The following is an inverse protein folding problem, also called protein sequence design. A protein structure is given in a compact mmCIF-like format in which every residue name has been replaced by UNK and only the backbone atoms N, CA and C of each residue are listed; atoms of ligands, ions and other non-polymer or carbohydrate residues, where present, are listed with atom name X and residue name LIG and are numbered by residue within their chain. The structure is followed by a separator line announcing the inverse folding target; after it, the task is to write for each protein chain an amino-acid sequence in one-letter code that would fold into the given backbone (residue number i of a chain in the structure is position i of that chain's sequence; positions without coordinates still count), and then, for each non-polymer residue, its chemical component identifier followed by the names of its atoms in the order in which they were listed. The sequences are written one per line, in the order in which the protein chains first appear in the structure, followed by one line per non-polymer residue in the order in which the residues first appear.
data_IF_180897654800
#
_entry.id   IF_180897654800
#
_cell.length_a   1.000
_cell.length_b   1.000
_cell.length_c   1.000
_cell.angle_alpha   90.00
_cell.angle_beta   90.00
_cell.angle_gamma   90.00
#
_symmetry.space_group_name_H-M   'P 1'
#
loop_
_entity.id
_entity.type
_entity.pdbx_description
1 polymer ?
#
# COMPACT_ATOMS: atom_id res chain seq x y z
N UNK A 1 -39.72 6.68 -5.43
CA UNK A 1 -39.40 7.74 -5.54
C UNK A 1 -37.99 7.66 -6.02
N UNK A 2 -37.51 8.24 -6.77
CA UNK A 2 -36.12 8.64 -7.16
C UNK A 2 -35.41 9.62 -5.68
N UNK A 3 -34.05 9.64 -5.39
CA UNK A 3 -34.26 10.61 -4.71
C UNK A 3 -33.38 11.73 -5.04
N UNK A 4 -33.54 12.98 -4.34
CA UNK A 4 -33.36 14.36 -4.80
C UNK A 4 -32.01 13.96 -5.44
N UNK A 5 -31.22 14.64 -6.20
CA UNK A 5 -30.23 14.79 -6.57
C UNK A 5 -29.52 15.86 -6.15
N UNK A 6 -28.97 15.80 -5.61
CA UNK A 6 -28.32 17.88 -4.89
C UNK A 6 -27.60 18.05 -6.13
N UNK A 7 -28.16 19.11 -6.58
CA UNK A 7 -27.57 20.57 -7.08
C UNK A 7 -26.20 20.45 -6.86
N UNK A 8 -25.42 20.46 -7.88
CA UNK A 8 -24.27 20.89 -7.77
C UNK A 8 -23.59 22.03 -6.86
N UNK A 9 -24.38 22.78 -6.83
CA UNK A 9 -24.21 24.09 -5.74
C UNK A 9 -24.53 23.66 -4.45
N UNK A 10 -25.06 22.30 -4.24
CA UNK A 10 -25.11 21.70 -2.83
C UNK A 10 -24.20 20.86 -2.50
N UNK A 11 -23.12 20.57 -3.34
CA UNK A 11 -21.95 19.52 -2.92
C UNK A 11 -20.65 20.00 -1.93
N UNK A 12 -20.10 19.86 -1.25
CA UNK A 12 -18.69 20.91 -0.72
C UNK A 12 -17.76 20.27 -1.86
N UNK A 13 -17.09 21.71 -2.24
CA UNK A 13 -15.75 21.00 -2.92
C UNK A 13 -14.65 20.51 -1.98
N UNK A 14 -13.83 19.87 -2.64
CA UNK A 14 -12.77 18.90 -1.49
C UNK A 14 -11.83 18.77 -2.55
N UNK A 15 -10.93 20.23 -2.36
CA UNK A 15 -9.59 20.39 -2.99
C UNK A 15 -8.45 19.81 -2.42
N UNK A 16 -7.78 18.79 -2.96
CA UNK A 16 -6.50 17.99 -2.82
C UNK A 16 -5.50 19.30 -2.68
N UNK A 17 -4.52 19.06 -1.97
CA UNK A 17 -3.24 20.28 -2.34
C UNK A 17 -1.94 19.51 -1.98
N UNK A 18 -1.58 19.34 -3.05
CA UNK A 18 -0.01 18.54 -3.59
C UNK A 18 0.69 20.01 -3.10
N UNK A 19 1.71 19.87 -2.76
CA UNK A 19 2.73 20.89 -3.29
C UNK A 19 3.34 21.22 -5.04
N UNK A 20 3.52 19.99 -5.70
CA UNK A 20 3.82 20.20 -6.97
C UNK A 20 5.18 19.20 -6.94
N UNK A 21 5.21 18.68 -8.39
CA UNK A 21 6.40 17.94 -8.71
C UNK A 21 7.03 18.42 -10.24
N UNK A 22 8.26 18.56 -10.78
CA UNK A 22 8.74 18.74 -12.24
C UNK A 22 8.30 17.39 -12.75
N UNK A 23 8.12 16.51 -11.61
CA UNK A 23 7.45 14.58 -12.21
C UNK A 23 6.18 14.81 -12.60
N UNK A 24 6.09 14.30 -14.10
CA UNK A 24 4.84 14.14 -14.39
C UNK A 24 4.30 13.05 -13.45
N UNK A 25 4.96 12.15 -12.87
CA UNK A 25 3.90 11.37 -12.42
C UNK A 25 3.76 11.50 -11.02
N UNK A 26 4.16 12.75 -10.66
CA UNK A 26 3.13 12.79 -9.14
C UNK A 26 2.00 13.30 -9.45
N UNK A 27 1.60 13.95 -10.58
CA UNK A 27 0.56 14.89 -10.81
C UNK A 27 -0.46 13.46 -10.92
N UNK A 28 0.06 12.51 -12.00
CA UNK A 28 -0.89 11.54 -12.31
C UNK A 28 -1.28 10.68 -10.98
N UNK A 29 -0.48 10.43 -9.76
CA UNK A 29 -0.78 9.57 -8.86
C UNK A 29 -1.70 10.88 -7.66
N UNK A 30 -1.75 11.73 -7.65
CA UNK A 30 -2.48 12.90 -6.92
C UNK A 30 -3.70 13.41 -7.46
N UNK A 31 -4.07 12.90 -8.91
CA UNK A 31 -5.51 12.77 -10.34
C UNK A 31 -5.92 11.40 -9.20
N UNK A 32 -4.74 10.70 -9.37
CA UNK A 32 -4.99 9.08 -8.84
C UNK A 32 -6.10 8.86 -7.56
N UNK A 33 -5.61 9.29 -6.66
CA UNK A 33 -6.39 10.13 -5.45
C UNK A 33 -7.36 10.37 -5.56
N UNK A 34 -7.64 11.58 -6.05
CA UNK A 34 -8.79 12.48 -6.39
C UNK A 34 -9.91 11.52 -6.94
N UNK A 35 -9.54 11.20 -8.03
CA UNK A 35 -10.43 9.71 -8.43
C UNK A 35 -10.67 9.05 -7.56
N UNK A 36 -10.10 8.33 -6.67
CA UNK A 36 -10.24 7.25 -5.62
C UNK A 36 -11.05 8.00 -4.47
N UNK A 37 -10.82 9.47 -4.06
CA UNK A 37 -11.92 9.61 -2.93
C UNK A 37 -13.15 10.74 -4.10
N UNK A 38 -13.23 10.62 -4.78
CA UNK A 38 -14.45 10.88 -5.96
C UNK A 38 -15.33 9.83 -6.46
N UNK A 39 -14.31 8.20 -6.22
CA UNK A 39 -15.12 6.69 -6.34
C UNK A 39 -16.02 7.06 -4.78
N UNK A 40 -15.32 6.89 -3.49
CA UNK A 40 -15.62 6.81 -2.36
C UNK A 40 -16.58 7.62 -2.01
N UNK A 41 -16.29 9.03 -2.51
CA UNK A 41 -17.09 9.90 -1.76
C UNK A 41 -17.69 10.26 -3.04
N UNK A 42 -19.09 10.14 -3.94
CA UNK A 42 -19.79 10.45 -4.97
C UNK A 42 -20.38 11.91 -4.38
N UNK A 43 -20.66 12.33 -3.36
CA UNK A 43 -21.68 13.34 -2.55
C UNK A 43 -20.23 15.06 -2.92
N UNK A 44 -18.95 14.19 -3.03
CA UNK A 44 -18.01 15.77 -2.66
C UNK A 44 -17.61 16.16 -4.41
N UNK A 45 -17.49 17.42 -4.21
CA UNK A 45 -17.00 17.71 -6.00
C UNK A 45 -15.30 17.92 -5.46
N UNK A 46 -14.52 16.88 -5.54
CA UNK A 46 -13.23 16.47 -5.93
C UNK A 46 -12.52 17.14 -6.58
N UNK A 47 -11.32 17.83 -6.40
CA UNK A 47 -10.09 17.96 -7.06
C UNK A 47 -8.86 17.97 -6.51
N UNK A 48 -7.77 18.02 -7.62
CA UNK A 48 -6.03 18.39 -7.18
C UNK A 48 -6.03 19.55 -7.03
N UNK A 49 -4.95 20.03 -6.85
CA UNK A 49 -4.09 21.44 -6.83
C UNK A 49 -3.13 21.38 -6.76
N UNK A 50 -1.77 22.30 -6.88
CA UNK A 50 -0.60 22.27 -6.82
C UNK A 50 -0.01 23.71 -6.12
N UNK A 51 0.18 23.68 -5.18
CA UNK A 51 0.95 25.09 -4.72
C UNK A 51 2.36 25.61 -5.24
N UNK A 52 3.01 25.15 -6.17
CA UNK A 52 4.19 25.41 -7.24
C UNK A 52 3.92 24.20 -8.43
N UNK A 53 4.48 24.53 -9.71
CA UNK A 53 5.06 23.16 -10.67
C UNK A 53 3.45 22.73 -11.51
N UNK A 54 3.14 23.33 -12.62
CA UNK A 54 2.41 22.98 -13.48
C UNK A 54 0.82 22.67 -13.44
N UNK A 55 0.37 23.32 -12.19
CA UNK A 55 -1.34 23.70 -11.82
C UNK A 55 -2.25 22.42 -11.75
N UNK A 56 -3.67 22.76 -11.97
CA UNK A 56 -4.17 24.47 -11.65
C UNK A 56 -3.62 25.08 -9.95
N UNK A 57 -3.52 26.06 -9.75
CA UNK A 57 -3.65 26.44 -8.41
C UNK A 57 -4.48 26.40 -7.75
N UNK A 58 -4.36 26.31 -6.31
CA UNK A 58 -6.02 26.02 -5.01
C UNK A 58 -6.74 27.15 -5.45
N UNK A 59 -6.52 28.54 -5.56
CA UNK A 59 -7.02 29.90 -6.26
C UNK A 59 -7.96 29.75 -7.57
N UNK A 60 -7.41 28.90 -8.10
CA UNK A 60 -8.12 28.78 -9.56
C UNK A 60 -9.30 28.06 -9.66
N UNK A 61 -8.80 26.80 -8.64
CA UNK A 61 -9.97 25.71 -8.61
C UNK A 61 -11.36 25.94 -7.31
N UNK A 62 -10.85 27.27 -6.15
CA UNK A 62 -11.74 27.30 -6.12
C UNK A 62 -12.53 28.79 -6.68
N UNK A 63 -11.79 29.30 -7.87
CA UNK A 63 -12.53 29.79 -8.35
C UNK A 63 -13.77 29.84 -9.46
N UNK A 64 -13.64 28.46 -9.82
CA UNK A 64 -13.50 27.52 -10.83
C UNK A 64 -14.47 26.40 -10.20
N UNK A 65 -15.20 26.16 -9.00
CA UNK A 65 -15.43 24.61 -8.36
C UNK A 65 -17.21 25.51 -8.61
N UNK A 66 -18.12 24.74 -9.14
CA UNK A 66 -19.70 25.09 -8.79
C UNK A 66 -19.87 24.73 -7.14
N UNK A 67 -19.53 25.43 -5.93
CA UNK A 67 -19.67 25.18 -4.65
C UNK A 67 -19.61 26.39 -3.69
N UNK A 68 -21.06 26.19 -3.07
CA UNK A 68 -21.07 27.54 -1.74
C UNK A 68 -20.11 27.13 -1.01
N UNK A 69 -19.17 26.20 -0.65
CA UNK A 69 -18.46 25.41 0.21
C UNK A 69 -17.33 24.85 -0.13
N UNK A 70 -15.79 24.84 0.49
CA UNK A 70 -14.74 23.94 0.08
C UNK A 70 -13.70 23.79 1.02
N UNK A 71 -13.57 22.21 1.11
CA UNK A 71 -12.15 21.67 2.22
C UNK A 71 -11.25 21.89 1.50
N UNK A 72 -10.21 22.25 1.89
CA UNK A 72 -8.46 22.48 1.48
C UNK A 72 -8.21 21.29 2.32
N UNK A 73 -7.47 19.91 1.58
CA UNK A 73 -6.78 19.02 2.12
C UNK A 73 -5.14 19.31 1.77
N UNK A 74 -4.19 19.45 2.90
CA UNK A 74 -3.22 19.51 2.49
C UNK A 74 -2.42 18.08 2.28
N UNK A 75 -1.96 17.76 1.03
CA UNK A 75 -1.49 16.62 1.18
C UNK A 75 0.31 16.44 2.18
N UNK A 76 0.67 16.55 2.92
CA UNK A 76 1.64 16.30 3.54
C UNK A 76 1.72 15.47 4.90
N UNK A 77 2.94 14.65 4.75
CA UNK A 77 3.31 13.40 5.67
C UNK A 77 3.22 13.82 7.03
N UNK A 78 3.66 14.99 7.33
CA UNK A 78 4.68 15.57 8.29
C UNK A 78 4.46 16.63 8.87
N UNK A 79 4.33 16.95 10.11
CA UNK A 79 3.23 18.59 10.68
C UNK A 79 4.51 19.59 10.15
N UNK A 80 6.06 19.61 10.00
CA UNK A 80 6.57 20.73 9.81
C UNK A 80 6.17 21.75 8.77
N UNK A 81 6.84 23.23 9.00
CA UNK A 81 6.51 23.74 7.26
C UNK A 81 7.09 22.97 5.94
N UNK A 82 5.74 22.62 5.62
CA UNK A 82 5.08 24.36 4.60
C UNK A 82 3.83 24.56 5.13
N UNK A 83 2.95 23.84 5.95
CA UNK A 83 1.76 24.19 6.46
C UNK A 83 1.21 25.36 6.93
N UNK A 84 2.17 26.31 7.55
CA UNK A 84 2.02 27.51 8.61
C UNK A 84 2.19 28.38 7.69
N UNK A 85 2.74 28.38 6.24
CA UNK A 85 2.94 29.47 5.54
C UNK A 85 1.69 29.62 4.23
N UNK A 86 1.78 28.28 3.34
CA UNK A 86 1.46 28.76 2.04
C UNK A 86 -0.25 28.71 2.25
N UNK A 87 -0.68 27.55 3.14
CA UNK A 87 -1.86 27.11 2.54
C UNK A 87 -2.88 28.67 3.97
N UNK A 88 -2.86 29.08 4.99
CA UNK A 88 -3.13 30.21 5.28
C UNK A 88 -2.98 30.92 4.58
N UNK A 89 -2.20 31.45 3.96
CA UNK A 89 -2.38 32.66 2.43
C UNK A 89 -3.33 32.23 1.40
N UNK A 90 -3.65 30.69 0.76
CA UNK A 90 -4.40 30.49 0.22
C UNK A 90 -6.00 30.86 0.53
N UNK A 91 -5.97 30.79 2.09
CA UNK A 91 -7.11 31.02 2.66
C UNK A 91 -7.79 31.98 3.05
N UNK A 92 -7.07 32.98 3.40
CA UNK A 92 -7.13 34.74 3.52
C UNK A 92 -7.26 34.79 1.74
N UNK A 93 -6.20 34.62 1.22
CA UNK A 93 -6.71 35.20 -0.08
C UNK A 93 -8.38 34.68 -1.24
N UNK A 94 -8.68 33.34 -0.61
CA UNK A 94 -9.35 32.86 -1.17
C UNK A 94 -10.84 33.49 -0.54
N UNK A 95 -10.97 34.24 0.70
CA UNK A 95 -11.63 35.73 1.27
C UNK A 95 -13.12 36.53 0.23
N UNK A 96 -11.99 36.49 -0.89
CA UNK A 96 -12.55 37.59 -1.76
C UNK A 96 -13.43 36.71 -2.45
N UNK A 97 -13.39 35.23 -3.08
CA UNK A 97 -14.34 34.43 -3.42
C UNK A 97 -16.09 34.24 -2.98
N UNK A 98 -16.62 34.13 -3.82
CA UNK A 98 -18.18 33.64 -3.24
C UNK A 98 -18.33 32.28 -2.74
N UNK A 99 -17.57 31.59 -2.23
CA UNK A 99 -16.93 30.23 -1.68
C UNK A 99 -16.52 30.49 -0.62
N UNK A 100 -17.37 29.89 0.71
CA UNK A 100 -16.51 29.54 2.47
C UNK A 100 -15.14 28.24 1.97
N UNK A 101 -14.04 28.81 2.45
CA UNK A 101 -12.84 27.66 2.69
C UNK A 101 -12.20 27.53 3.73
N UNK A 102 -12.28 26.08 4.59
CA UNK A 102 -11.68 26.11 5.78
C UNK A 102 -10.20 24.57 4.96
N UNK A 103 -9.49 24.89 5.84
CA UNK A 103 -8.57 23.69 5.74
C UNK A 103 -8.65 22.92 6.48
N UNK A 104 -8.25 22.00 6.02
CA UNK A 104 -7.72 20.59 7.65
C UNK A 104 -6.74 20.67 7.77
N UNK A 105 -6.11 19.53 8.74
CA UNK A 105 -5.32 19.21 9.42
C UNK A 105 -4.48 18.48 8.37
N UNK A 106 -3.10 18.87 8.01
CA UNK A 106 -2.63 17.78 7.35
C UNK A 106 -2.51 16.38 7.48
N UNK A 107 -1.98 15.35 6.42
CA UNK A 107 -2.28 13.80 6.53
C UNK A 107 -1.19 13.26 7.36
N UNK A 108 -0.35 14.01 8.11
CA UNK A 108 0.83 13.48 8.97
C UNK A 108 0.14 13.24 10.51
N UNK A 109 0.53 13.11 11.46
CA UNK A 109 1.85 12.68 11.56
C UNK A 109 1.59 10.85 11.31
N UNK A 110 2.04 10.01 12.17
CA UNK A 110 1.43 8.48 11.49
C UNK A 110 0.49 8.18 12.60
N UNK A 111 -0.72 8.23 11.77
CA UNK A 111 -2.33 7.61 11.87
C UNK A 111 -2.08 6.12 11.64
N UNK A 112 -3.13 5.38 12.23
CA UNK A 112 -3.46 4.31 12.09
C UNK A 112 -3.75 4.03 10.45
N UNK A 113 -4.42 5.00 9.91
CA UNK A 113 -4.58 4.73 8.26
C UNK A 113 -3.47 4.86 7.32
N UNK A 114 -2.58 5.86 7.95
CA UNK A 114 -1.23 6.27 7.18
C UNK A 114 -0.34 4.93 7.58
N UNK A 115 -0.12 4.08 8.58
CA UNK A 115 0.56 2.98 8.77
C UNK A 115 -0.01 1.29 7.62
N UNK A 116 -1.53 1.93 7.80
CA UNK A 116 -2.05 0.61 7.39
C UNK A 116 -1.85 0.64 5.93
N UNK A 117 -1.54 2.17 5.37
CA UNK A 117 -0.92 2.19 3.93
C UNK A 117 0.22 1.98 3.54
N UNK A 118 1.17 2.04 4.37
CA UNK A 118 2.80 1.89 4.19
C UNK A 118 2.90 0.18 4.70
N UNK A 119 1.92 -0.53 5.78
CA UNK A 119 1.35 -2.32 5.31
C UNK A 119 0.92 -2.81 4.06
N UNK A 120 0.17 -2.03 3.51
CA UNK A 120 -0.66 -2.40 2.57
C UNK A 120 0.45 -2.37 1.23
N UNK A 121 0.89 -1.30 1.11
CA UNK A 121 2.22 -1.27 -0.11
C UNK A 121 3.23 -1.99 0.30
N UNK A 122 4.03 -2.27 1.24
CA UNK A 122 4.78 -3.57 1.25
C UNK A 122 3.91 -4.64 1.40
N UNK A 123 2.87 -5.07 1.36
CA UNK A 123 2.29 -6.19 0.91
C UNK A 123 2.13 -6.05 -0.33
N UNK A 124 2.20 -5.76 -1.30
CA UNK A 124 1.78 -5.57 -2.67
C UNK A 124 2.93 -5.88 -2.98
N UNK A 125 3.66 -5.05 -2.93
CA UNK A 125 5.58 -5.37 -3.29
C UNK A 125 5.95 -6.37 -2.91
N UNK A 126 5.75 -7.14 -1.48
CA UNK A 126 6.15 -8.51 -1.02
C UNK A 126 5.10 -10.00 -2.05
N UNK A 127 4.11 -9.42 -2.44
CA UNK A 127 3.70 -9.88 -3.55
C UNK A 127 4.18 -10.20 -4.65
N UNK A 128 3.99 -8.93 -5.29
CA UNK A 128 5.10 -8.85 -6.55
C UNK A 128 6.26 -9.25 -7.28
N UNK A 129 7.18 -9.86 -5.62
CA UNK A 129 8.40 -10.20 -5.35
C UNK A 129 8.75 -11.58 -5.28
N UNK A 130 7.13 -12.27 -5.10
CA UNK A 130 7.53 -13.71 -5.59
C UNK A 130 7.56 -14.45 -3.95
N UNK A 131 7.75 -15.78 -3.76
CA UNK A 131 7.98 -16.39 -2.81
C UNK A 131 9.38 -16.01 -2.65
N UNK A 132 9.56 -15.34 -1.41
CA UNK A 132 10.70 -14.60 -1.06
C UNK A 132 10.90 -16.37 0.48
N UNK A 133 12.14 -17.02 0.09
CA UNK A 133 12.54 -18.09 0.18
C UNK A 133 11.94 -18.30 2.39
N UNK A 134 11.48 -19.25 2.50
CA UNK A 134 11.04 -19.28 4.35
C UNK A 134 12.63 -19.56 5.02
N UNK A 135 12.01 -18.42 5.59
CA UNK A 135 13.52 -18.95 6.44
C UNK A 135 13.43 -20.59 7.33
N UNK A 136 14.80 -21.23 6.88
CA UNK A 136 14.94 -22.20 7.18
C UNK A 136 15.27 -22.62 8.92
N UNK A 137 14.41 -23.68 9.22
CA UNK A 137 14.26 -23.95 10.69
C UNK A 137 16.04 -23.62 11.68
N UNK A 138 16.13 -22.31 12.63
CA UNK A 138 17.19 -22.38 12.95
C UNK A 138 18.03 -23.64 13.59
N UNK A 139 18.84 -23.70 12.54
CA UNK A 139 19.74 -24.65 12.80
C UNK A 139 20.37 -24.89 14.82
N UNK A 140 19.83 -26.20 14.98
CA UNK A 140 20.71 -26.03 16.72
C UNK A 140 21.73 -26.78 16.44
N UNK A 141 22.67 -25.86 17.16
CA UNK A 141 24.54 -26.09 16.85
C UNK A 141 24.45 -27.70 17.77
N UNK A 142 24.07 -28.61 17.46
CA UNK A 142 24.60 -29.77 18.32
C UNK A 142 26.06 -30.41 17.57
N UNK A 143 27.02 -29.95 18.76
CA UNK A 143 28.32 -30.57 18.58
C UNK A 143 28.20 -31.75 19.59
N UNK A 144 29.61 -32.25 18.76
CA UNK A 144 30.04 -33.42 19.03
C UNK A 144 29.48 -34.83 19.00
N UNK A 145 29.70 -35.11 17.48
CA UNK A 145 29.57 -36.73 17.51
C UNK A 145 30.65 -36.92 15.95
N UNK A 146 32.13 -37.07 16.15
CA UNK A 146 32.56 -37.83 15.63
C UNK A 146 32.74 -39.21 15.67
N UNK A 147 33.11 -40.36 14.88
CA UNK A 147 34.13 -40.54 13.95
C UNK A 147 33.42 -41.64 13.17
N UNK A 148 33.91 -42.35 12.53
CA UNK A 148 33.89 -42.24 10.78
C UNK A 148 33.78 -43.81 10.13
N UNK A 149 33.15 -43.73 8.48
CA UNK A 149 33.81 -44.72 7.82
C UNK A 149 32.64 -45.05 7.16
N UNK A 150 32.71 -45.88 5.58
CA UNK A 150 31.77 -46.06 4.40
C UNK A 150 31.52 -45.07 4.03
N UNK A 151 31.97 -44.86 2.32
CA UNK A 151 31.46 -44.43 1.47
C UNK A 151 29.91 -44.61 1.03
N UNK A 152 29.06 -43.61 0.43
CA UNK A 152 28.35 -43.31 -0.82
C UNK A 152 27.68 -42.81 -1.06
N UNK A 153 27.48 -42.15 -2.51
CA UNK A 153 26.80 -41.03 -3.21
C UNK A 153 25.34 -41.42 -3.37
N UNK A 154 24.51 -41.01 -2.78
CA UNK A 154 23.44 -40.59 -3.72
C UNK A 154 22.04 -41.26 -3.00
N UNK A 155 21.00 -40.79 -3.02
CA UNK A 155 19.48 -41.33 -2.98
C UNK A 155 18.91 -41.82 -1.65
N UNK A 156 18.18 -40.92 -1.13
CA UNK A 156 16.86 -41.58 -0.32
C UNK A 156 15.77 -41.32 -0.48
N UNK A 157 14.94 -42.16 -1.07
CA UNK A 157 13.65 -42.30 -1.88
C UNK A 157 13.06 -43.41 -1.84
N UNK A 158 11.88 -43.51 -1.22
CA UNK A 158 10.79 -44.63 -1.28
C UNK A 158 9.76 -44.69 -1.27
N UNK A 159 8.50 -44.62 -2.27
CA UNK A 159 8.60 -45.82 -3.33
C UNK A 159 6.69 -45.66 -4.16
N UNK A 160 6.81 -46.63 -5.08
CA UNK A 160 7.47 -47.21 -5.83
C UNK A 160 6.67 -47.03 -7.42
N UNK A 161 7.58 -46.90 -8.20
CA UNK A 161 6.59 -47.05 -9.50
C UNK A 161 7.49 -47.25 -10.95
N UNK A 162 7.42 -47.97 -11.92
CA UNK A 162 7.48 -48.25 -13.02
C UNK A 162 7.08 -47.59 -14.18
N UNK A 163 7.37 -46.84 -14.73
CA UNK A 163 7.63 -46.09 -15.90
C UNK A 163 8.05 -45.42 -16.37
N UNK A 164 8.68 -44.77 -17.63
CA UNK A 164 9.24 -44.13 -18.05
C UNK A 164 9.01 -42.29 -18.34
N UNK A 165 9.80 -41.61 -17.76
CA UNK A 165 9.43 -39.62 -18.07
C UNK A 165 8.69 -38.92 -17.34
N UNK A 166 9.05 -38.87 -16.43
CA UNK A 166 8.10 -37.76 -15.19
C UNK A 166 9.24 -36.69 -15.10
N UNK A 167 9.02 -35.35 -15.02
CA UNK A 167 9.68 -34.18 -14.71
C UNK A 167 8.73 -33.35 -14.13
N UNK A 168 8.98 -32.94 -12.38
CA UNK A 168 7.97 -31.74 -12.03
C UNK A 168 6.72 -32.30 -11.10
N UNK A 169 6.58 -33.23 -10.85
CA UNK A 169 5.15 -33.70 -9.78
C UNK A 169 5.70 -33.62 -8.78
N UNK A 170 4.65 -33.33 -7.94
CA UNK A 170 5.15 -32.98 -6.28
C UNK A 170 3.44 -33.27 -5.87
N UNK A 171 3.48 -34.57 -5.39
CA UNK A 171 1.55 -34.73 -4.63
C UNK A 171 1.93 -36.15 -3.90
N UNK A 172 0.76 -36.39 -3.15
CA UNK A 172 0.58 -37.46 -2.26
C UNK A 172 -0.80 -38.54 -2.56
N UNK A 173 -0.82 -39.23 -3.84
CA UNK A 173 -2.13 -40.07 -4.24
C UNK A 173 -1.58 -41.03 -4.92
N UNK A 174 -2.64 -42.28 -4.73
CA UNK A 174 -2.28 -43.53 -5.29
C UNK A 174 -3.25 -43.58 -6.34
N UNK A 175 -2.76 -43.68 -7.67
CA UNK A 175 -3.52 -43.54 -9.42
C UNK A 175 -2.67 -44.18 -10.28
N UNK A 176 -3.60 -45.28 -10.81
CA UNK A 176 -3.07 -45.99 -12.16
C UNK A 176 -3.61 -45.42 -13.58
N UNK A 177 -3.02 -43.96 -14.15
CA UNK A 177 -3.27 -43.29 -15.52
C UNK A 177 -2.89 -42.81 -15.94
N UNK A 178 -2.61 -42.89 -17.16
CA UNK A 178 -0.99 -41.88 -18.23
C UNK A 178 -2.25 -40.49 -18.64
N UNK A 179 -0.59 -39.60 -18.16
CA UNK A 179 -0.87 -38.32 -18.89
C UNK A 179 -1.53 -36.95 -18.30
N UNK A 180 -1.08 -36.46 -17.55
CA UNK A 180 -1.85 -35.01 -16.82
C UNK A 180 -0.67 -34.09 -16.71
N UNK A 181 -0.53 -32.90 -17.27
CA UNK A 181 0.38 -31.76 -17.12
C UNK A 181 -0.66 -30.97 -15.82
N UNK A 182 0.04 -30.87 -14.80
CA UNK A 182 -0.31 -29.32 -13.71
C UNK A 182 -1.44 -29.60 -13.19
N UNK A 183 -1.50 -30.65 -12.57
CA UNK A 183 -2.81 -30.98 -11.43
C UNK A 183 -1.77 -30.80 -9.60
N UNK A 184 -2.88 -29.87 -8.91
CA UNK A 184 -2.31 -30.16 -7.79
C UNK A 184 -3.69 -29.87 -6.89
N UNK A 185 -4.12 -31.10 -6.38
CA UNK A 185 -5.41 -31.10 -5.59
C UNK A 185 -5.19 -32.80 -4.79
N UNK A 186 -5.99 -32.72 -3.15
CA UNK A 186 -6.20 -33.93 -2.66
C UNK A 186 -7.60 -34.84 -2.81
N UNK A 187 -7.65 -35.74 -3.38
CA UNK A 187 -8.99 -36.49 -3.39
C UNK A 187 -8.89 -37.82 -4.09
N UNK A 188 -9.17 -38.74 -3.68
CA UNK A 188 -9.74 -39.94 -4.52
C UNK A 188 -10.91 -40.20 -5.26
N UNK A 189 -10.60 -39.59 -6.83
CA UNK A 189 -12.18 -40.05 -7.85
C UNK A 189 -11.40 -41.23 -8.88
N UNK A 190 -12.24 -41.83 -9.57
CA UNK A 190 -12.03 -42.43 -10.90
C UNK A 190 -13.20 -41.87 -11.77
N UNK A 191 -12.86 -41.20 -12.60
CA UNK A 191 -13.86 -40.89 -14.06
C UNK A 191 -12.68 -40.28 -15.10
N UNK A 192 -12.80 -40.77 -16.33
CA UNK A 192 -12.38 -40.07 -17.46
C UNK A 192 -13.51 -39.13 -18.02
N UNK A 193 -12.76 -38.03 -18.09
CA UNK A 193 -13.48 -36.84 -19.23
C UNK A 193 -15.20 -36.25 -18.75
N UNK A 194 -14.84 -34.83 -18.43
CA UNK A 194 -15.31 -33.51 -19.23
C UNK A 194 -14.99 -32.61 -18.83
N UNK A 195 -15.48 -31.74 -19.05
CA UNK A 195 -14.68 -29.78 -19.22
C UNK A 195 -15.55 -29.54 -18.25
N UNK A 196 -15.44 -29.42 -16.95
CA UNK A 196 -15.45 -28.15 -16.47
C UNK A 196 -16.26 -28.71 -15.03
N UNK A 197 -16.34 -27.55 -13.91
CA UNK A 197 -16.63 -27.56 -12.65
C UNK A 197 -16.37 -28.56 -11.51
N UNK A 198 -14.90 -28.43 -11.21
CA UNK A 198 -15.17 -29.21 -10.19
C UNK A 198 -14.97 -28.15 -8.97
N UNK A 199 -16.40 -28.66 -8.51
CA UNK A 199 -17.34 -27.63 -7.20
C UNK A 199 -16.78 -28.58 -6.03
N UNK A 200 -16.53 -27.75 -5.26
CA UNK A 200 -16.11 -28.62 -3.74
C UNK A 200 -16.66 -27.67 -2.58
N UNK A 201 -18.39 -28.12 -2.10
CA UNK A 201 -19.18 -27.27 -1.42
C UNK A 201 -19.58 -28.39 -0.03
N UNK A 202 -19.46 -27.40 1.03
CA UNK A 202 -20.03 -28.14 2.22
C UNK A 202 -19.57 -27.05 3.41
N UNK A 203 -19.73 -25.62 3.43
CA UNK A 203 -20.13 -25.04 4.66
C UNK A 203 -20.97 -24.96 5.80
N UNK A 204 -20.08 -24.37 6.94
CA UNK A 204 -21.27 -23.99 7.76
C UNK A 204 -21.05 -22.97 8.84
N UNK A 205 -21.71 -21.60 8.20
CA UNK A 205 -22.05 -20.40 9.38
C UNK A 205 -20.57 -19.10 9.26
N UNK A 206 -21.28 -17.98 9.47
CA UNK A 206 -22.26 -17.13 9.17
C UNK A 206 -21.90 -15.74 8.78
N UNK A 207 -22.84 -14.90 7.78
CA UNK A 207 -22.86 -13.63 7.99
C UNK A 207 -23.12 -13.36 6.46
N UNK A 208 -24.06 -13.71 5.88
CA UNK A 208 -25.09 -12.53 4.08
C UNK A 208 -24.38 -11.33 4.74
N UNK A 209 -23.78 -10.63 3.85
CA UNK A 209 -24.24 -9.31 3.42
C UNK A 209 -24.36 -9.31 1.19
N UNK A 210 -25.32 -9.73 1.11
CA UNK A 210 -25.73 -9.78 -0.63
C UNK A 210 -25.17 -8.59 -1.47
N UNK A 211 -24.54 -9.26 -2.38
CA UNK A 211 -24.22 -8.53 -3.52
C UNK A 211 -25.36 -9.08 -4.61
N UNK A 212 -26.31 -8.29 -5.02
CA UNK A 212 -27.29 -8.36 -5.95
C UNK A 212 -26.40 -7.95 -7.28
N UNK A 213 -26.27 -8.64 -8.63
CA UNK A 213 -25.80 -8.42 -9.15
C UNK A 213 -26.98 -8.72 -10.55
N UNK A 214 -27.29 -7.90 -11.63
CA UNK A 214 -27.96 -8.43 -12.56
C UNK A 214 -27.79 -7.51 -13.69
N UNK A 215 -26.84 -8.02 -14.48
CA UNK A 215 -26.54 -7.54 -15.72
C UNK A 215 -25.62 -7.75 -16.67
N UNK A 216 -25.57 -8.38 -17.55
CA UNK A 216 -24.78 -9.22 -18.76
C UNK A 216 -24.14 -8.26 -19.58
N UNK A 217 -22.20 -8.31 -19.17
CA UNK A 217 -21.78 -7.71 -19.76
C UNK A 217 -20.35 -7.96 -19.69
N UNK A 218 -19.61 -9.04 -21.15
CA UNK A 218 -18.29 -9.31 -21.03
C UNK A 218 -17.20 -8.63 -20.67
N UNK A 219 -16.71 -8.69 -19.31
CA UNK A 219 -15.30 -8.13 -19.51
C UNK A 219 -14.37 -9.07 -18.42
N UNK A 220 -13.44 -9.36 -18.83
CA UNK A 220 -12.28 -10.47 -18.23
C UNK A 220 -11.81 -10.32 -16.66
N UNK A 221 -12.54 -11.19 -15.66
CA UNK A 221 -12.30 -11.15 -14.35
C UNK A 221 -11.05 -11.19 -13.65
N UNK A 222 -10.11 -10.03 -13.92
CA UNK A 222 -9.09 -9.90 -13.54
C UNK A 222 -9.47 -10.43 -11.51
N UNK A 223 -9.38 -11.32 -11.24
CA UNK A 223 -9.31 -12.41 -10.06
C UNK A 223 -8.20 -11.62 -9.00
N UNK A 224 -8.42 -10.63 -8.74
CA UNK A 224 -7.88 -10.06 -7.26
C UNK A 224 -7.73 -11.30 -5.99
N UNK A 225 -7.26 -12.11 -6.10
CA UNK A 225 -6.91 -12.50 -4.64
C UNK A 225 -7.10 -11.43 -3.63
N UNK A 226 -8.14 -11.84 -2.99
CA UNK A 226 -7.82 -10.80 -1.24
C UNK A 226 -6.78 -11.57 -0.58
N UNK A 227 -5.05 -10.72 -0.76
CA UNK A 227 -4.20 -11.25 0.44
C UNK A 227 -4.82 -11.03 1.83
N UNK A 228 -4.73 -12.14 2.58
CA UNK A 228 -4.70 -11.93 3.72
C UNK A 228 -3.80 -11.37 4.65
N UNK A 229 -3.61 -10.32 5.66
CA UNK A 229 -2.37 -9.57 6.20
C UNK A 229 -1.73 -10.77 6.92
N UNK A 230 -1.54 -12.16 6.34
CA UNK A 230 -0.79 -13.18 6.83
C UNK A 230 0.78 -12.82 5.82
N UNK A 231 0.19 -12.19 4.59
CA UNK A 231 1.40 -12.55 3.85
C UNK A 231 2.74 -11.39 4.41
N UNK A 232 2.76 -10.73 4.81
CA UNK A 232 4.28 -10.33 5.50
C UNK A 232 4.38 -10.98 6.52
N UNK A 233 4.01 -11.80 7.20
CA UNK A 233 4.28 -12.70 8.52
C UNK A 233 5.67 -13.13 8.87
N UNK A 234 6.49 -13.13 8.67
CA UNK A 234 7.63 -13.55 8.77
C UNK A 234 8.53 -13.67 7.39
N UNK A 235 7.95 -13.14 6.27
CA UNK A 235 8.53 -12.27 5.04
C UNK A 235 9.79 -11.34 5.19
N UNK A 236 9.55 -10.85 6.00
CA UNK A 236 10.78 -9.79 6.35
C UNK A 236 11.40 -9.87 7.57
N UNK A 237 12.42 -9.45 8.16
CA UNK A 237 12.51 -8.84 9.26
C UNK A 237 13.54 -7.81 9.62
N UNK A 238 13.67 -6.91 8.99
CA UNK A 238 13.98 -6.03 9.35
C UNK A 238 12.99 -4.57 7.90
N UNK A 239 12.67 -3.24 8.34
CA UNK A 239 12.35 -2.54 7.80
C UNK A 239 12.98 -1.23 7.48
N UNK A 240 12.77 -0.51 6.30
CA UNK A 240 13.68 0.89 5.93
C UNK A 240 11.88 1.65 6.06
N UNK A 241 11.72 2.66 6.63
CA UNK A 241 10.84 3.88 6.34
C UNK A 241 11.54 5.13 5.25
N UNK A 242 11.52 4.85 4.35
CA UNK A 242 12.14 6.10 3.16
C UNK A 242 11.29 7.53 3.01
N UNK A 243 11.46 8.03 3.34
CA UNK A 243 10.87 9.58 3.20
C UNK A 243 11.72 10.42 2.47
N UNK A 244 11.31 11.72 1.57
CA UNK A 244 12.17 12.45 0.81
C UNK A 244 12.85 13.33 1.14
N UNK A 245 13.45 13.70 2.45
CA UNK A 245 14.43 14.09 3.15
C UNK A 245 13.86 15.67 3.60
N UNK A 246 14.37 16.22 5.15
CA UNK A 246 13.77 17.81 5.29
C UNK A 246 15.20 17.84 6.15
N UNK A 247 15.24 19.08 6.32
CA UNK A 247 15.84 20.23 7.60
C UNK A 247 15.11 20.07 8.28
N UNK A 248 13.62 20.51 8.75
CA UNK A 248 12.85 20.52 10.17
C UNK A 248 13.45 19.13 11.28
N UNK A 249 13.87 19.62 12.06
CA UNK A 249 13.80 18.37 12.96
C UNK A 249 12.83 17.51 13.60
N UNK A 250 11.76 18.55 13.86
CA UNK A 250 10.57 17.46 14.07
C UNK A 250 9.37 17.24 13.00
N UNK A 251 10.20 17.76 11.58
CA UNK A 251 9.93 16.18 10.57
C UNK A 251 10.61 15.23 10.65
N UNK A 252 11.25 15.27 10.74
CA UNK A 252 12.48 14.11 11.36
C UNK A 252 11.80 12.98 12.23
N UNK A 253 11.81 13.89 13.42
CA UNK A 253 11.13 13.00 14.48
C UNK A 253 9.46 12.55 13.91
N UNK A 254 8.76 12.98 13.19
CA UNK A 254 7.57 12.23 12.77
C UNK A 254 7.94 11.33 11.87
N UNK A 255 8.74 11.58 11.03
CA UNK A 255 9.06 9.68 10.08
C UNK A 255 9.56 8.82 11.43
N UNK A 256 10.69 9.03 12.32
CA UNK A 256 10.61 8.41 13.35
C UNK A 256 9.99 7.12 14.05
N UNK A 257 8.67 8.33 14.13
CA UNK A 257 7.88 7.53 14.86
C UNK A 257 6.94 7.04 13.96
N UNK A 258 6.81 7.38 12.65
CA UNK A 258 6.58 6.33 12.05
C UNK A 258 7.16 5.11 11.55
N UNK A 259 8.32 4.91 11.66
CA UNK A 259 9.03 4.21 11.22
C UNK A 259 9.22 2.80 12.59
N UNK A 260 9.21 3.35 13.86
CA UNK A 260 9.02 3.13 15.12
C UNK A 260 7.80 2.14 15.49
N UNK A 261 6.67 2.93 14.82
CA UNK A 261 5.25 2.58 15.02
C UNK A 261 5.16 1.36 13.54
N UNK A 262 5.63 1.40 12.53
CA UNK A 262 5.45 0.27 11.50
C UNK A 262 6.28 -0.79 11.98
N UNK A 263 7.69 -0.93 12.86
CA UNK A 263 8.24 -1.79 13.02
C UNK A 263 7.30 -1.92 14.50
N UNK A 264 7.18 -1.24 15.16
CA UNK A 264 5.64 -2.21 16.24
C UNK A 264 5.10 -3.27 15.35
N UNK A 265 4.46 -2.67 14.55
CA UNK A 265 3.07 -3.49 13.50
C UNK A 265 3.46 -4.67 12.79
N UNK A 266 4.85 -4.63 12.66
CA UNK A 266 5.61 -5.54 11.55
C UNK A 266 6.11 -6.72 12.60
N UNK A 267 6.27 -6.52 13.67
CA UNK A 267 6.95 -6.93 14.89
C UNK A 267 9.04 -7.15 14.17
N UNK A 268 9.15 -6.28 13.68
CA UNK A 268 10.28 -6.65 13.10
C UNK A 268 11.47 -4.60 13.54
N UNK A 269 12.40 -5.27 13.52
CA UNK A 269 12.92 -3.92 13.67
C UNK A 269 13.12 -2.98 12.60
N UNK A 270 13.01 -1.45 12.88
CA UNK A 270 12.65 -0.68 12.00
C UNK A 270 13.81 0.73 11.49
N UNK A 271 14.06 1.37 10.90
CA UNK A 271 15.27 2.44 10.51
C UNK A 271 14.31 3.43 9.90
N UNK A 272 14.57 4.69 9.95
CA UNK A 272 14.22 5.86 8.87
C UNK A 272 15.58 5.89 7.69
N UNK A 273 15.14 6.75 6.90
CA UNK A 273 15.80 7.09 5.65
C UNK A 273 15.43 8.28 4.81
N UNK A 274 16.57 8.74 4.09
CA UNK A 274 15.70 10.30 3.78
C UNK A 274 16.28 9.95 2.22
N UNK A 275 15.75 10.52 1.00
CA UNK A 275 16.63 10.89 -0.08
C UNK A 275 17.28 11.88 -0.04
N UNK A 276 17.01 12.91 0.70
CA UNK A 276 17.76 14.18 0.91
C UNK A 276 17.92 15.07 1.79
N UNK A 277 18.76 15.83 2.29
CA UNK A 277 19.15 16.60 3.68
C UNK A 277 19.91 15.48 4.19
N UNK A 278 19.64 15.71 5.43
CA UNK A 278 20.33 15.24 6.89
C UNK A 278 19.83 13.76 7.58
N UNK A 279 20.44 12.94 7.73
CA UNK A 279 19.98 11.39 8.01
C UNK A 279 20.83 10.50 7.28
N UNK A 280 20.60 9.13 7.17
CA UNK A 280 21.22 8.32 6.34
C UNK A 280 20.03 8.24 5.28
N UNK A 281 20.98 7.89 3.90
CA UNK A 281 20.38 7.07 2.86
C UNK A 281 19.51 5.86 3.08
N UNK A 282 19.03 5.38 1.82
CA UNK A 282 17.96 4.11 1.89
C UNK A 282 19.46 2.87 2.19
N UNK A 283 20.30 3.12 1.31
CA UNK A 283 21.23 1.95 1.03
C UNK A 283 22.15 1.92 2.48
N UNK A 284 21.96 3.30 3.33
CA UNK A 284 22.92 3.24 4.68
C UNK A 284 22.29 2.33 5.73
N UNK A 285 21.25 2.61 5.52
CA UNK A 285 19.78 2.31 6.35
C UNK A 285 19.21 0.40 6.07
N UNK A 286 19.12 0.32 5.52
CA UNK A 286 19.53 -1.16 4.93
C UNK A 286 20.77 -1.95 5.52
N UNK A 287 22.16 -1.38 4.87
CA UNK A 287 23.17 -2.27 5.47
C UNK A 287 23.46 -1.80 6.74
N UNK A 288 23.07 -0.48 7.85
CA UNK A 288 22.53 -0.84 9.19
C UNK A 288 22.05 -2.06 9.67
N UNK A 289 20.81 -2.22 9.35
CA UNK A 289 19.73 -3.66 9.69
C UNK A 289 20.14 -4.66 9.23
N UNK A 290 21.03 -4.88 8.43
CA UNK A 290 22.33 -5.79 7.99
C UNK A 290 23.13 -6.51 8.92
N UNK A 291 24.14 -5.39 8.87
CA UNK A 291 25.05 -5.26 10.15
C UNK A 291 24.36 -6.13 11.71
N UNK A 292 23.22 -5.39 11.80
CA UNK A 292 22.21 -6.24 12.89
C UNK A 292 21.57 -7.40 12.92
N UNK A 293 21.98 -8.39 11.94
CA UNK A 293 21.35 -9.24 11.59
C UNK A 293 20.08 -9.60 11.13
N UNK A 294 19.50 -8.42 10.15
CA UNK A 294 18.54 -8.99 9.41
C UNK A 294 18.81 -9.25 7.91
N UNK A 295 18.61 -10.14 7.53
CA UNK A 295 18.72 -10.98 6.32
C UNK A 295 17.55 -10.27 4.85
N UNK A 296 16.32 -10.20 5.78
CA UNK A 296 15.36 -9.81 4.36
C UNK A 296 14.94 -8.43 4.76
N UNK A 297 15.61 -7.03 4.81
CA UNK A 297 15.06 -6.05 4.83
C UNK A 297 14.42 -5.23 3.41
N UNK A 298 13.18 -4.85 3.90
CA UNK A 298 12.14 -4.46 2.89
C UNK A 298 12.42 -3.05 3.14
N UNK A 299 11.67 -2.04 2.28
CA UNK A 299 11.69 -0.60 2.22
C UNK A 299 9.96 0.00 2.09
N UNK A 300 9.90 0.61 3.05
CA UNK A 300 8.44 0.92 2.71
C UNK A 300 8.65 2.65 2.43
N UNK A 301 7.98 3.43 1.45
CA UNK A 301 7.87 4.57 0.35
C UNK A 301 7.27 4.98 1.39
N UNK A 302 7.57 6.49 2.39
CA UNK A 302 6.80 7.26 3.32
C UNK A 302 6.67 8.37 2.27
N UNK A 303 6.30 8.29 1.18
CA UNK A 303 5.69 9.10 -0.24
C UNK A 303 4.44 9.04 -1.10
N UNK A 304 4.21 10.03 -1.19
CA UNK A 304 2.58 10.57 -1.49
C UNK A 304 2.66 9.74 -2.80
N UNK A 305 3.53 10.22 -3.81
CA UNK A 305 4.02 9.89 -5.16
C UNK A 305 5.37 9.32 -5.65
N UNK A 306 5.47 8.90 -6.74
CA UNK A 306 6.83 8.61 -7.33
C UNK A 306 7.34 9.95 -8.15
N UNK A 307 8.63 9.73 -8.22
CA UNK A 307 9.40 10.73 -8.60
C UNK A 307 10.70 10.75 -8.46
N UNK A 308 11.45 11.75 -8.33
CA UNK A 308 12.90 11.70 -8.02
C UNK A 308 13.73 11.61 -7.19
N UNK A 309 13.15 11.81 -6.20
CA UNK A 309 13.00 11.44 -4.48
C UNK A 309 12.81 10.10 -4.22
N UNK A 310 12.08 9.69 -5.14
CA UNK A 310 11.39 8.54 -4.28
C UNK A 310 12.65 7.63 -5.22
N UNK A 311 12.75 7.67 -6.19
CA UNK A 311 13.14 6.68 -7.39
C UNK A 311 14.65 6.28 -6.79
N UNK A 312 15.43 7.59 -6.26
CA UNK A 312 16.97 7.53 -5.88
C UNK A 312 16.72 7.12 -4.49
N UNK A 313 15.33 7.24 -3.79
CA UNK A 313 15.76 5.84 -2.16
C UNK A 313 15.00 5.08 -2.74
N UNK A 314 14.64 4.72 -3.70
CA UNK A 314 14.12 3.27 -4.29
C UNK A 314 16.01 2.46 -4.78
N UNK A 315 16.15 2.86 -5.47
CA UNK A 315 17.20 2.43 -6.17
C UNK A 315 18.79 2.00 -4.67
N UNK A 316 19.00 3.46 -4.37
CA UNK A 316 19.56 2.87 -3.27
C UNK A 316 18.96 1.77 -2.32
N UNK A 317 17.86 1.65 -1.77
CA UNK A 317 17.36 0.62 -0.99
C UNK A 317 18.10 -1.06 -1.78
N UNK A 318 17.86 -1.28 -2.90
CA UNK A 318 17.66 -1.68 -4.17
C UNK A 318 19.10 -2.67 -4.40
N UNK A 319 20.21 -1.82 -4.64
CA UNK A 319 21.97 -1.48 -4.20
C UNK A 319 22.12 -2.06 -3.07
N UNK A 320 21.88 -1.88 -2.33
CA UNK A 320 22.06 -2.27 -0.59
C UNK A 320 21.38 -3.88 -0.47
N UNK A 321 20.68 -4.15 -1.38
CA UNK A 321 19.73 -5.35 -1.50
C UNK A 321 18.44 -5.78 -0.72
N UNK A 322 17.97 -4.73 -0.77
CA UNK A 322 16.25 -4.69 0.22
C UNK A 322 15.66 -5.47 -0.76
N UNK A 323 15.24 -6.83 -0.35
CA UNK A 323 14.47 -7.74 -1.21
C UNK A 323 13.36 -7.71 -1.26
N UNK A 324 12.92 -6.41 -0.73
CA UNK A 324 11.13 -5.79 -0.97
C UNK A 324 11.24 -3.90 -0.91
N UNK A 325 11.15 -3.68 -2.49
CA UNK A 325 10.91 -2.03 -2.18
C UNK A 325 9.50 -1.49 -2.59
N UNK A 326 8.69 -0.97 -1.55
CA UNK A 326 7.44 -0.89 -1.68
C UNK A 326 7.19 0.51 -2.93
N UNK A 327 6.14 0.83 -3.59
CA UNK A 327 5.45 1.77 -4.18
C UNK A 327 5.47 2.96 -3.28
N UNK A 328 5.05 4.41 -4.00
CA UNK A 328 4.26 5.24 -3.12
C UNK A 328 2.90 5.05 -2.48
N UNK A 329 2.58 5.67 -1.61
CA UNK A 329 1.21 5.58 -1.00
C UNK A 329 -0.18 5.81 -2.46
N UNK A 330 0.19 6.82 -3.38
CA UNK A 330 -0.65 7.19 -4.37
C UNK A 330 -2.27 7.37 -3.65
N UNK A 331 -2.75 6.46 -4.32
CA UNK A 331 -4.00 6.30 -4.00
C UNK A 331 -4.96 4.78 -3.09
N UNK A 332 -3.83 4.60 -2.38
CA UNK A 332 -4.15 3.43 -1.36
C UNK A 332 -5.61 3.20 -0.62
N UNK A 333 -6.08 2.60 -0.75
CA UNK A 333 -7.81 2.70 0.12
C UNK A 333 -8.03 3.50 1.81
N UNK A 334 -6.49 3.06 2.70
CA UNK A 334 -6.19 3.62 3.59
C UNK A 334 -6.06 5.37 3.53
N UNK A 335 -5.20 5.68 2.58
CA UNK A 335 -5.30 7.32 2.30
C UNK A 335 -6.32 7.82 1.48
N UNK A 336 -7.25 7.61 0.87
CA UNK A 336 -8.27 7.93 0.83
C UNK A 336 -9.32 7.63 1.59
N UNK A 337 -9.44 6.65 2.64
CA UNK A 337 -9.82 7.07 4.17
C UNK A 337 -9.48 7.90 4.68
N UNK A 338 -7.82 8.15 4.78
CA UNK A 338 -7.80 9.04 5.64
C UNK A 338 -7.73 10.77 5.46
N UNK A 339 -8.25 10.96 3.99
CA UNK A 339 -8.32 11.92 3.52
C UNK A 339 -9.52 12.07 3.91
N UNK A 340 -10.88 11.20 3.87
CA UNK A 340 -12.34 11.22 4.08
C UNK A 340 -12.39 11.49 5.75
N UNK A 341 -11.59 11.06 6.44
CA UNK A 341 -11.30 11.33 8.30
C UNK A 341 -10.87 12.46 8.90
N UNK A 342 -10.04 13.18 7.39
CA UNK A 342 -10.09 14.78 7.73
C UNK A 342 -10.76 15.76 7.16
N UNK A 343 -11.66 15.40 6.07
CA UNK A 343 -12.75 15.74 5.76
C UNK A 343 -14.09 16.16 6.58
N UNK A 344 -14.60 14.91 6.88
CA UNK A 344 -15.68 14.91 7.77
C UNK A 344 -15.99 16.16 8.75
N UNK A 345 -14.77 15.98 9.77
CA UNK A 345 -15.26 16.95 11.32
C UNK A 345 -15.15 18.16 10.60
N UNK A 346 -14.34 18.35 9.32
CA UNK A 346 -14.33 19.80 9.05
C UNK A 346 -15.74 20.31 8.09
N UNK A 347 -16.63 19.23 7.97
CA UNK A 347 -18.06 19.67 6.54
C UNK A 347 -18.51 19.39 8.46
N UNK A 348 -18.73 18.99 9.11
CA UNK A 348 -19.85 19.07 10.25
C UNK A 348 -19.19 20.63 11.36
N UNK A 349 -18.24 21.14 11.09
CA UNK A 349 -17.88 22.50 11.65
C UNK A 349 -18.37 23.32 10.77
N UNK A 350 -19.03 23.70 9.73
CA UNK A 350 -19.62 24.52 8.58
C UNK A 350 -21.01 24.47 8.67
N UNK A 351 -21.63 23.61 9.47
CA UNK A 351 -22.97 23.99 9.68
C UNK A 351 -23.11 25.16 10.57
N UNK A 352 -24.41 26.23 9.95
CA UNK A 352 -24.32 27.02 11.07
C UNK A 352 -25.47 26.58 12.47
N UNK A 353 -25.17 26.60 13.71
CA UNK A 353 -25.61 26.47 14.69
C UNK A 353 -27.58 26.12 14.08
N UNK A 354 -28.00 25.38 14.51
CA UNK A 354 -29.59 25.29 14.01
C UNK A 354 -30.08 26.70 14.95
N UNK A 355 -31.05 27.78 13.89
CA UNK A 355 -31.52 28.64 14.70
C UNK A 355 -32.53 28.53 15.40
#
# INVERSE_FOLDING_TARGET
MRPPRLTSRNRPAVVLVAHGSRDPRAAVATEALARAVRRARPEWLVRASYLDHEGPRPLDVLASVPASRAILVPLLLTKAYHGRVDLPAVVREAASLPIAVTATDVLGPASPLLLAALHHRLTEASLAAGPLAAAGPLAVDARDAALPGSSDLGAVGVGVGMGASDLGAVGVGAGTGASDLGAVGVGSGMSSGDLGVGGVGSGTGSGDLGAFWAGSGDLGAVAVRAGSSAGLAGALDGVVVAAAGTRSAAARETVADAAAALGRRLGVPAAVAYASGPGPRSGEAVAGLRAAGAERVGMAAYFLAPGLLYDLAADAAREAGAVVVAEPLADAPELVRLVASRVEPALASVLPAAA
#
